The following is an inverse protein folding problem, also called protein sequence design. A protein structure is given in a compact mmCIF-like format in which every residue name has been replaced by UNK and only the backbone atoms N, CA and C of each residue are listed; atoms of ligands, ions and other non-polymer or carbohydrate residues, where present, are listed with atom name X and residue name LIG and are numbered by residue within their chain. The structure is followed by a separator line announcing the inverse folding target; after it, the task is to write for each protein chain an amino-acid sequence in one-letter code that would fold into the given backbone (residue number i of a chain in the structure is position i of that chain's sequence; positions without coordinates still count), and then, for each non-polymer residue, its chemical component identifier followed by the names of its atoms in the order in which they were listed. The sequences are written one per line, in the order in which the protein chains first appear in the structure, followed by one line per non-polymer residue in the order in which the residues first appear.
data_IF_233723240654
#
_entry.id   IF_233723240654
#
_cell.length_a   1.000
_cell.length_b   1.000
_cell.length_c   1.000
_cell.angle_alpha   90.00
_cell.angle_beta   90.00
_cell.angle_gamma   90.00
#
_symmetry.space_group_name_H-M   'P 1'
#
loop_
_entity.id
_entity.type
_entity.pdbx_description
1 polymer ?
#
# COMPACT_ATOMS: atom_id res chain seq x y z
N UNK A 1 -29.58 -15.57 20.05
CA UNK A 1 -29.75 -16.80 19.03
C UNK A 1 -28.09 -16.99 18.75
N UNK A 2 -27.23 -17.88 19.01
CA UNK A 2 -25.60 -18.39 18.73
C UNK A 2 -25.88 -18.75 17.43
N UNK A 3 -25.13 -17.31 16.65
CA UNK A 3 -24.88 -18.22 15.33
C UNK A 3 -24.36 -19.05 14.95
N UNK A 4 -25.55 -19.89 14.23
CA UNK A 4 -25.00 -21.28 14.14
C UNK A 4 -24.06 -20.97 12.75
N UNK A 5 -23.25 -22.30 13.00
CA UNK A 5 -21.78 -22.22 11.78
C UNK A 5 -22.63 -22.95 10.52
N UNK A 6 -22.12 -22.09 9.27
CA UNK A 6 -22.60 -22.49 8.40
C UNK A 6 -21.56 -23.06 7.49
N UNK A 7 -21.67 -24.39 8.23
CA UNK A 7 -20.64 -25.73 7.98
C UNK A 7 -20.81 -25.88 6.16
N UNK A 8 -19.69 -25.44 5.68
CA UNK A 8 -19.59 -25.27 3.84
C UNK A 8 -20.42 -25.03 3.37
N UNK A 9 -20.21 -23.70 3.40
CA UNK A 9 -20.99 -22.86 2.69
C UNK A 9 -21.30 -22.50 1.06
N UNK A 10 -22.32 -23.15 0.41
CA UNK A 10 -22.62 -23.48 -0.94
C UNK A 10 -22.13 -21.94 -1.69
N UNK A 11 -21.63 -21.52 -1.26
CA UNK A 11 -21.18 -20.11 -2.05
C UNK A 11 -20.16 -20.50 -3.26
N UNK A 12 -20.66 -20.52 -4.52
CA UNK A 12 -20.28 -20.47 -5.55
C UNK A 12 -18.53 -20.66 -5.53
N UNK A 13 -17.85 -21.53 -5.72
CA UNK A 13 -16.12 -21.73 -6.08
C UNK A 13 -15.63 -20.81 -7.61
N UNK A 14 -16.27 -19.97 -7.87
CA UNK A 14 -16.06 -18.94 -8.99
C UNK A 14 -15.72 -17.53 -8.42
N UNK A 15 -14.43 -17.17 -9.05
CA UNK A 15 -13.63 -15.77 -8.60
C UNK A 15 -14.42 -14.70 -9.19
N UNK A 16 -14.70 -13.66 -8.45
CA UNK A 16 -15.65 -12.98 -8.01
C UNK A 16 -17.21 -13.30 -8.05
N UNK A 17 -16.99 -14.11 -6.80
CA UNK A 17 -18.60 -14.44 -6.41
C UNK A 17 -20.02 -13.17 -5.31
N UNK A 18 -20.87 -13.29 -6.36
CA UNK A 18 -21.71 -12.45 -5.32
C UNK A 18 -22.37 -12.70 -4.26
N UNK A 19 -22.51 -14.37 -3.67
CA UNK A 19 -23.09 -14.80 -2.97
C UNK A 19 -21.94 -14.34 -1.59
N UNK A 20 -20.89 -14.25 -2.00
CA UNK A 20 -19.97 -13.76 -0.87
C UNK A 20 -19.93 -12.49 -0.07
N UNK A 21 -19.68 -12.05 -1.50
CA UNK A 21 -19.76 -10.42 -1.34
C UNK A 21 -21.27 -9.77 -0.40
N UNK A 22 -22.60 -10.55 -0.57
CA UNK A 22 -23.72 -10.16 -0.10
C UNK A 22 -23.60 -10.59 1.21
N UNK A 23 -23.02 -11.71 1.27
CA UNK A 23 -22.97 -12.52 2.74
C UNK A 23 -22.33 -11.42 3.93
N UNK A 24 -20.58 -11.29 3.23
CA UNK A 24 -20.58 -10.09 4.06
C UNK A 24 -20.81 -8.87 4.81
N UNK A 25 -21.45 -8.00 3.02
CA UNK A 25 -22.09 -6.83 3.19
C UNK A 25 -23.68 -6.76 4.65
N UNK A 26 -24.09 -8.13 4.19
CA UNK A 26 -25.47 -8.27 5.51
C UNK A 26 -24.65 -8.42 7.24
N UNK A 27 -23.52 -9.62 6.85
CA UNK A 27 -22.71 -9.75 7.73
C UNK A 27 -22.25 -8.02 8.86
N UNK A 28 -21.85 -7.26 8.07
CA UNK A 28 -21.14 -6.30 8.13
C UNK A 28 -22.60 -4.95 8.75
N UNK A 29 -23.99 -5.20 8.83
CA UNK A 29 -25.17 -4.49 8.83
C UNK A 29 -25.67 -5.30 10.15
N UNK A 30 -25.22 -6.50 10.36
CA UNK A 30 -25.50 -7.39 11.67
C UNK A 30 -25.01 -6.89 12.74
N UNK A 31 -25.81 -6.18 13.95
CA UNK A 31 -25.08 -5.89 15.23
C UNK A 31 -24.60 -7.52 15.61
N UNK A 32 -23.43 -7.76 15.23
CA UNK A 32 -22.42 -9.18 15.78
C UNK A 32 -21.30 -8.35 16.46
N UNK A 33 -21.28 -9.38 17.88
CA UNK A 33 -19.94 -8.71 18.47
C UNK A 33 -18.99 -9.05 18.09
N UNK A 34 -17.62 -8.48 18.18
CA UNK A 34 -16.16 -8.28 17.95
C UNK A 34 -16.01 -10.35 17.26
N UNK A 35 -16.11 -10.73 18.95
CA UNK A 35 -15.50 -11.86 19.04
C UNK A 35 -15.94 -12.99 18.54
N UNK A 36 -17.72 -12.99 18.23
CA UNK A 36 -18.38 -13.56 17.07
C UNK A 36 -18.10 -13.27 15.76
N UNK A 37 -17.79 -12.02 15.02
CA UNK A 37 -17.45 -11.60 13.80
C UNK A 37 -16.01 -12.44 13.72
N UNK A 38 -15.42 -12.50 14.15
CA UNK A 38 -14.10 -13.16 14.02
C UNK A 38 -13.85 -14.26 14.22
N UNK A 39 -14.64 -14.82 14.72
CA UNK A 39 -14.80 -16.63 14.04
C UNK A 39 -15.82 -16.77 12.85
N UNK A 40 -16.47 -15.90 12.44
CA UNK A 40 -17.05 -15.84 11.39
C UNK A 40 -16.46 -15.67 10.09
N UNK A 41 -15.43 -14.95 10.20
CA UNK A 41 -14.47 -14.34 9.56
C UNK A 41 -13.49 -15.29 9.20
N UNK A 42 -12.76 -16.18 10.12
CA UNK A 42 -11.66 -17.31 10.15
C UNK A 42 -12.54 -18.70 9.75
N UNK A 43 -13.66 -19.14 9.62
CA UNK A 43 -14.39 -20.02 8.95
C UNK A 43 -15.26 -19.93 7.80
N UNK A 44 -15.12 -18.81 7.39
CA UNK A 44 -15.97 -18.12 6.14
C UNK A 44 -15.46 -17.84 4.74
N UNK A 45 -15.59 -18.31 4.01
CA UNK A 45 -14.44 -17.96 2.65
C UNK A 45 -15.13 -16.67 1.69
N UNK A 46 -14.35 -15.71 2.04
CA UNK A 46 -14.56 -14.41 1.63
C UNK A 46 -13.70 -13.81 0.51
N UNK A 47 -12.61 -15.12 -0.13
CA UNK A 47 -11.95 -15.00 -0.98
C UNK A 47 -12.84 -14.97 -2.06
N UNK A 48 -11.58 -14.32 -3.26
CA UNK A 48 -12.28 -13.88 -4.10
C UNK A 48 -14.15 -13.32 -4.44
N UNK A 49 -14.55 -12.60 -3.86
CA UNK A 49 -15.61 -12.49 -3.06
C UNK A 49 -16.18 -11.04 -4.07
N UNK A 50 -17.00 -11.01 -4.77
CA UNK A 50 -17.66 -10.16 -5.52
C UNK A 50 -18.25 -8.68 -5.03
N UNK A 51 -17.83 -7.81 -4.36
CA UNK A 51 -17.63 -5.93 -3.17
C UNK A 51 -17.77 -5.05 -3.82
N UNK A 52 -18.02 -4.90 -5.32
CA UNK A 52 -18.04 -3.65 -5.98
C UNK A 52 -19.00 -3.02 -5.87
N UNK A 53 -17.98 -1.62 -5.28
CA UNK A 53 -18.74 -0.57 -4.99
C UNK A 53 -19.64 -1.20 -3.69
N UNK A 54 -19.24 -1.67 -2.84
CA UNK A 54 -19.68 -2.66 -1.48
C UNK A 54 -19.65 -1.37 -0.19
N UNK A 55 -20.25 -1.02 0.66
CA UNK A 55 -20.25 0.00 1.84
C UNK A 55 -19.81 -0.73 3.18
N UNK A 56 -18.52 -0.94 3.45
CA UNK A 56 -17.88 -1.25 4.05
C UNK A 56 -17.07 -0.45 5.33
N UNK A 57 -17.75 0.83 5.09
CA UNK A 57 -17.41 1.84 5.88
C UNK A 57 -17.16 1.60 7.60
N UNK A 58 -15.60 1.93 8.03
CA UNK A 58 -16.03 1.61 9.25
C UNK A 58 -16.21 0.43 10.04
N UNK A 59 -16.11 -0.91 9.09
CA UNK A 59 -16.35 -2.03 9.46
C UNK A 59 -14.94 -2.75 10.03
N UNK A 60 -15.05 -3.69 10.89
CA UNK A 60 -14.07 -4.41 11.19
C UNK A 60 -13.76 -5.61 10.63
N UNK A 61 -12.89 -5.57 9.48
CA UNK A 61 -12.28 -6.31 8.19
C UNK A 61 -11.11 -6.59 8.97
N UNK A 62 -10.49 -6.68 10.45
CA UNK A 62 -9.63 -6.83 10.85
C UNK A 62 -8.81 -8.82 10.59
N UNK A 63 -8.21 -9.44 9.73
CA UNK A 63 -7.55 -10.71 9.42
C UNK A 63 -8.43 -11.27 8.66
N UNK A 64 -9.16 -10.30 7.91
CA UNK A 64 -10.10 -10.89 6.67
C UNK A 64 -9.47 -11.75 5.41
N UNK A 65 -10.00 -12.70 4.79
CA UNK A 65 -9.46 -13.35 3.61
C UNK A 65 -10.60 -12.80 2.81
N UNK A 66 -9.68 -11.87 1.99
CA UNK A 66 -10.34 -11.29 0.68
C UNK A 66 -9.84 -11.49 -0.37
N UNK A 67 -8.21 -12.25 -0.19
CA UNK A 67 -7.38 -12.92 -1.58
C UNK A 67 -8.24 -12.78 -2.80
N UNK A 68 -7.92 -12.40 -3.91
CA UNK A 68 -8.35 -11.67 -5.37
C UNK A 68 -10.10 -11.67 -5.32
N UNK A 69 -10.41 -10.55 -4.10
CA UNK A 69 -11.68 -10.16 -4.20
C UNK A 69 -11.86 -9.29 -4.97
N UNK A 70 -13.14 -8.62 -5.56
CA UNK A 70 -13.20 -7.56 -6.76
C UNK A 70 -13.87 -6.78 -5.89
N UNK A 71 -12.97 -5.42 -4.69
CA UNK A 71 -13.81 -4.23 -4.04
C UNK A 71 -13.55 -3.19 -5.12
N UNK A 72 -13.53 -3.32 -6.37
CA UNK A 72 -13.50 -1.60 -7.59
C UNK A 72 -14.36 -0.87 -6.70
N UNK A 73 -14.37 0.33 -6.44
CA UNK A 73 -15.37 1.44 -6.14
C UNK A 73 -16.05 1.26 -4.67
N UNK A 74 -15.47 0.59 -3.73
CA UNK A 74 -16.00 0.21 -2.47
C UNK A 74 -15.25 0.93 -2.03
N UNK A 75 -16.71 1.50 -0.73
CA UNK A 75 -16.32 2.29 0.15
C UNK A 75 -15.68 1.18 1.83
N UNK A 76 -14.43 1.66 1.58
CA UNK A 76 -13.86 0.69 2.95
C UNK A 76 -13.30 2.58 4.15
N UNK A 77 -13.82 3.50 3.78
CA UNK A 77 -13.65 4.16 4.85
C UNK A 77 -13.40 4.24 6.10
N UNK A 78 -12.58 4.59 6.64
CA UNK A 78 -12.17 4.16 8.25
C UNK A 78 -12.22 2.54 8.78
N UNK A 79 -12.07 1.82 7.95
CA UNK A 79 -11.94 0.39 8.10
C UNK A 79 -11.17 -0.27 8.74
N UNK A 80 -11.01 -1.02 9.81
CA UNK A 80 -10.08 -1.85 10.28
C UNK A 80 -9.93 -2.76 9.48
N UNK A 81 -8.93 -3.18 8.48
CA UNK A 81 -8.47 -3.84 7.86
C UNK A 81 -6.72 -4.65 8.23
N UNK A 82 -6.26 -4.29 9.44
CA UNK A 82 -4.94 -4.71 10.32
C UNK A 82 -5.23 -6.38 9.92
N UNK A 83 -4.21 -6.83 9.29
CA UNK A 83 -3.35 -8.34 9.18
C UNK A 83 -5.18 -9.30 8.15
N UNK A 84 -5.63 -7.98 7.27
CA UNK A 84 -6.39 -8.56 5.99
C UNK A 84 -5.32 -9.59 5.18
N UNK A 85 -6.11 -9.87 4.59
CA UNK A 85 -5.86 -10.83 3.41
C UNK A 85 -6.14 -10.15 2.08
N UNK A 86 -5.58 -9.38 1.08
CA UNK A 86 -5.91 -8.38 -0.15
C UNK A 86 -5.17 -8.99 -1.38
N UNK A 87 -4.23 -9.91 -1.87
CA UNK A 87 -2.93 -10.16 -2.53
C UNK A 87 -4.37 -10.29 -3.67
N UNK A 88 -3.99 -10.22 -4.85
CA UNK A 88 -4.72 -9.82 -5.93
C UNK A 88 -5.54 -9.31 -6.24
N UNK A 89 -6.35 -8.66 -4.82
CA UNK A 89 -7.29 -7.78 -5.13
C UNK A 89 -7.74 -7.04 -6.22
N UNK A 90 -8.59 -6.35 -6.42
CA UNK A 90 -8.93 -5.65 -7.16
C UNK A 90 -9.68 -4.10 -6.26
N UNK A 91 -8.77 -3.23 -6.00
CA UNK A 91 -9.28 -2.01 -5.69
C UNK A 91 -9.81 -0.42 -5.89
N UNK A 92 -9.50 -1.00 -7.56
CA UNK A 92 -9.38 0.38 -8.42
C UNK A 92 -10.69 1.17 -7.96
N UNK A 93 -10.35 2.62 -7.44
CA UNK A 93 -11.29 3.43 -7.47
C UNK A 93 -11.97 3.19 -5.98
N UNK A 94 -11.40 2.53 -4.96
CA UNK A 94 -11.94 2.18 -3.68
C UNK A 94 -11.58 3.59 -3.06
N UNK A 95 -12.81 3.59 -1.58
CA UNK A 95 -11.70 4.77 -0.59
C UNK A 95 -11.67 4.10 0.56
N UNK A 96 -10.37 4.08 0.62
CA UNK A 96 -9.94 3.41 2.24
C UNK A 96 -9.03 4.64 2.95
N UNK A 97 -9.89 6.02 2.86
CA UNK A 97 -9.42 6.92 3.57
C UNK A 97 -9.33 6.52 4.85
N UNK A 98 -8.26 7.07 5.93
CA UNK A 98 -8.17 6.52 7.06
C UNK A 98 -8.53 5.52 7.57
N UNK A 99 -8.30 4.74 6.74
CA UNK A 99 -8.57 3.06 7.01
C UNK A 99 -7.71 2.54 8.03
N UNK A 100 -7.50 1.45 8.64
CA UNK A 100 -6.12 1.34 9.40
C UNK A 100 -5.97 -0.09 8.26
N UNK A 101 -4.74 -0.36 7.42
CA UNK A 101 -4.10 -1.43 7.03
C UNK A 101 -2.94 -1.58 7.53
N UNK A 102 -2.65 -1.93 8.92
CA UNK A 102 -1.51 -2.30 8.76
C UNK A 102 -1.21 -3.82 9.49
N UNK A 103 -0.40 -4.45 8.73
CA UNK A 103 0.21 -5.53 8.40
C UNK A 103 -0.62 -6.39 7.35
N UNK A 104 -1.49 -5.59 6.75
CA UNK A 104 -1.82 -6.01 5.66
C UNK A 104 -1.15 -6.59 4.48
N UNK A 105 -1.67 -7.81 3.73
CA UNK A 105 -1.22 -8.10 2.51
C UNK A 105 -1.56 -7.68 1.57
N UNK A 106 -1.74 -7.19 0.62
CA UNK A 106 -1.88 -5.99 -0.95
C UNK A 106 -0.98 -6.81 -2.18
N UNK A 107 -0.10 -7.50 -1.80
CA UNK A 107 0.76 -8.36 -2.83
C UNK A 107 -0.16 -8.50 -4.30
N UNK A 108 0.31 -7.74 -4.95
CA UNK A 108 -0.08 -7.44 -6.41
C UNK A 108 -1.75 -7.00 -6.76
N UNK A 109 -2.02 -6.30 -5.71
CA UNK A 109 -3.39 -6.26 -5.99
C UNK A 109 -3.49 -4.36 -6.73
N UNK A 110 -4.62 -4.06 -7.12
CA UNK A 110 -4.68 -3.40 -8.06
C UNK A 110 -5.24 -2.43 -7.01
N UNK A 111 -4.81 -1.08 -6.65
CA UNK A 111 -5.16 -0.13 -6.08
C UNK A 111 -4.71 1.14 -7.15
N UNK A 112 -5.21 1.19 -8.44
CA UNK A 112 -4.94 2.19 -9.33
C UNK A 112 -5.89 2.90 -9.18
N UNK A 113 -5.94 4.39 -9.18
CA UNK A 113 -7.23 5.55 -8.64
C UNK A 113 -7.22 5.64 -7.02
N UNK A 114 -7.22 4.61 -6.15
CA UNK A 114 -7.69 4.42 -4.79
C UNK A 114 -7.27 5.20 -4.05
N UNK A 115 -8.43 6.01 -3.19
CA UNK A 115 -7.93 7.10 -2.22
C UNK A 115 -7.57 6.61 -0.42
N UNK A 116 -6.22 6.26 -0.45
CA UNK A 116 -5.78 6.39 0.85
C UNK A 116 -5.08 7.59 1.51
N UNK A 117 -6.12 9.00 0.94
CA UNK A 117 -5.57 9.68 2.54
C UNK A 117 -5.53 9.91 3.70
N UNK A 118 -4.51 10.12 4.62
CA UNK A 118 -4.42 9.82 6.02
C UNK A 118 -4.93 8.21 6.49
N UNK A 119 -4.94 6.91 5.48
CA UNK A 119 -4.60 5.90 5.89
C UNK A 119 -3.70 5.25 6.88
N UNK A 120 -3.48 4.60 7.80
CA UNK A 120 -2.81 4.19 8.16
C UNK A 120 -2.05 2.67 7.86
N UNK A 121 -0.85 2.21 7.06
CA UNK A 121 -0.74 1.03 6.77
C UNK A 121 1.25 0.59 7.37
N UNK A 122 1.50 0.40 8.20
CA UNK A 122 2.75 -0.20 8.36
C UNK A 122 2.88 -1.53 8.46
N UNK A 123 3.81 -1.40 7.90
CA UNK A 123 4.39 -3.09 7.55
C UNK A 123 3.60 -3.84 6.88
N UNK A 124 2.64 -3.15 6.21
CA UNK A 124 1.90 -3.86 4.98
C UNK A 124 2.83 -3.98 3.87
N UNK A 125 2.58 -5.17 2.83
CA UNK A 125 2.73 -5.76 2.08
C UNK A 125 2.52 -5.38 0.59
N UNK A 126 2.98 -4.07 -0.12
CA UNK A 126 2.12 -4.12 -1.24
C UNK A 126 3.50 -4.21 -2.31
N UNK A 127 3.78 -5.17 -2.63
CA UNK A 127 5.39 -5.50 -3.21
C UNK A 127 4.06 -6.25 -5.11
N UNK A 128 4.87 -5.64 -5.65
CA UNK A 128 4.01 -5.58 -7.10
C UNK A 128 2.37 -5.30 -7.33
N UNK A 129 2.06 -4.51 -6.23
CA UNK A 129 0.77 -3.60 -6.72
C UNK A 129 1.11 -2.09 -7.42
N UNK A 130 -0.03 -2.52 -7.73
CA UNK A 130 -0.40 -1.04 -9.27
C UNK A 130 -1.20 0.05 -8.12
N UNK A 131 -0.78 0.97 -7.76
CA UNK A 131 -1.01 2.46 -7.33
C UNK A 131 -0.89 3.28 -8.38
N UNK A 132 -0.91 3.33 -9.61
CA UNK A 132 -1.03 4.30 -10.61
C UNK A 132 -1.94 5.41 -10.21
N UNK A 133 -1.90 6.60 -9.88
CA UNK A 133 -2.46 7.40 -9.69
C UNK A 133 -3.40 7.79 -8.50
N UNK A 134 -2.94 6.80 -7.52
CA UNK A 134 -3.41 6.47 -6.39
C UNK A 134 -3.22 7.89 -5.29
N UNK A 135 -4.15 7.94 -4.28
CA UNK A 135 -3.92 9.19 -3.43
C UNK A 135 -3.81 8.58 -2.40
N UNK A 136 -2.52 9.05 -1.59
CA UNK A 136 -2.11 8.53 -0.27
C UNK A 136 -1.32 9.63 0.43
N UNK A 137 -1.84 10.84 0.16
CA UNK A 137 -1.75 12.26 1.10
C UNK A 137 -1.77 11.74 2.36
N UNK A 138 -0.76 12.37 3.48
CA UNK A 138 -0.65 12.30 4.88
C UNK A 138 -0.88 10.89 5.14
N UNK A 139 -0.72 9.83 4.67
CA UNK A 139 -0.50 8.32 4.75
C UNK A 139 0.68 7.99 5.72
N UNK A 140 0.72 7.15 6.33
CA UNK A 140 1.60 6.19 7.71
C UNK A 140 1.89 5.28 6.96
N UNK A 141 3.05 4.97 6.45
CA UNK A 141 3.81 3.83 5.58
C UNK A 141 4.72 3.29 6.07
N UNK A 142 5.06 3.47 7.25
CA UNK A 142 6.16 3.27 8.36
C UNK A 142 6.46 1.70 8.10
N UNK A 143 8.15 1.07 7.39
CA UNK A 143 8.54 -0.34 7.06
C UNK A 143 7.36 -1.31 6.13
N UNK A 144 6.72 -0.55 5.40
CA UNK A 144 5.99 -1.23 4.52
C UNK A 144 6.68 -1.43 3.60
N UNK A 145 6.26 -2.01 2.39
CA UNK A 145 7.21 -2.68 1.18
C UNK A 145 6.11 -2.49 -0.07
N UNK A 146 7.06 -1.97 -1.32
CA UNK A 146 6.25 -1.44 -2.47
C UNK A 146 7.49 -1.87 -3.57
N UNK A 147 8.24 -3.39 -3.59
CA UNK A 147 9.30 -3.92 -4.20
C UNK A 147 8.18 -3.83 -5.72
N UNK A 148 9.27 -3.34 -6.44
CA UNK A 148 8.56 -3.68 -7.94
C UNK A 148 7.23 -3.03 -8.13
N UNK A 149 6.74 -2.61 -7.45
CA UNK A 149 5.26 -1.44 -7.27
C UNK A 149 5.48 -0.45 -8.72
N UNK A 150 4.27 -0.18 -9.39
CA UNK A 150 3.68 0.43 -10.18
C UNK A 150 3.08 1.65 -9.60
N UNK A 151 3.98 3.25 -9.20
CA UNK A 151 3.13 3.98 -8.69
C UNK A 151 2.88 5.55 -9.91
N UNK A 152 2.96 5.16 -11.20
CA UNK A 152 3.10 6.07 -11.98
C UNK A 152 1.70 7.40 -11.29
N UNK A 153 2.62 8.44 -11.21
CA UNK A 153 1.17 9.87 -10.75
C UNK A 153 0.89 9.95 -9.67
N UNK A 154 0.96 8.92 -8.69
CA UNK A 154 0.63 8.32 -7.64
C UNK A 154 0.70 10.05 -6.70
N UNK A 155 0.03 10.23 -5.37
CA UNK A 155 -0.32 11.51 -4.55
C UNK A 155 0.40 10.98 -3.74
N UNK A 156 1.74 11.79 -3.22
CA UNK A 156 2.18 10.74 -1.53
C UNK A 156 2.57 12.04 -0.82
N UNK A 157 2.21 13.58 -1.02
CA UNK A 157 2.34 14.80 -0.26
C UNK A 157 2.47 14.80 1.15
N UNK A 158 3.07 14.68 2.16
CA UNK A 158 2.97 14.89 3.34
C UNK A 158 3.16 12.81 4.43
N UNK A 159 3.14 12.15 2.91
CA UNK A 159 3.47 10.61 3.74
C UNK A 159 4.95 11.01 4.53
N UNK A 160 4.60 9.50 5.09
CA UNK A 160 5.39 9.20 6.34
C UNK A 160 5.90 7.69 5.55
N UNK A 161 7.24 7.80 4.67
CA UNK A 161 7.77 6.75 4.51
C UNK A 161 8.90 6.11 5.26
N UNK A 162 9.00 6.89 6.27
CA UNK A 162 10.00 6.34 6.83
C UNK A 162 10.81 4.34 6.79
N UNK A 163 12.04 3.60 6.38
CA UNK A 163 11.83 2.75 6.70
C UNK A 163 10.99 1.55 5.25
N UNK A 164 10.64 2.49 4.31
CA UNK A 164 9.50 2.10 3.18
C UNK A 164 10.92 1.02 2.74
N UNK A 165 10.72 0.23 1.66
CA UNK A 165 11.38 -0.71 0.88
C UNK A 165 10.36 -0.35 -0.61
N UNK A 166 11.20 0.54 -1.44
CA UNK A 166 10.83 0.98 -2.56
C UNK A 166 11.86 0.44 -3.92
N UNK A 167 12.50 -0.56 -3.77
CA UNK A 167 13.34 -1.06 -4.36
C UNK A 167 12.43 -1.85 -5.82
N UNK A 168 13.02 -1.07 -6.79
CA UNK A 168 12.81 -1.43 -8.03
C UNK A 168 11.16 -0.84 -8.30
N UNK A 169 10.74 0.07 -7.83
CA UNK A 169 9.11 0.69 -7.69
C UNK A 169 9.39 1.84 -9.02
N UNK A 170 8.50 1.82 -9.96
CA UNK A 170 8.21 3.05 -10.69
C UNK A 170 7.54 3.73 -10.36
N UNK A 171 8.43 5.66 -9.76
CA UNK A 171 7.72 6.33 -9.24
C UNK A 171 8.11 7.70 -10.13
N UNK A 172 7.77 7.41 -11.06
CA UNK A 172 7.73 8.42 -12.47
C UNK A 172 6.19 9.60 -12.19
N UNK A 173 6.62 10.51 -11.84
CA UNK A 173 5.55 11.43 -11.96
C UNK A 173 4.56 11.42 -10.49
N UNK A 174 5.45 10.90 -9.45
CA UNK A 174 4.73 10.67 -8.04
C UNK A 174 5.10 12.35 -7.64
N UNK A 175 4.30 12.13 -6.60
CA UNK A 175 4.47 13.70 -6.15
C UNK A 175 4.76 13.42 -4.64
N UNK A 176 6.27 13.54 -3.80
CA UNK A 176 6.20 13.24 -2.73
C UNK A 176 6.62 14.84 -1.93
N UNK A 177 6.18 15.81 -2.52
CA UNK A 177 5.98 17.13 -1.60
C UNK A 177 5.92 17.09 -0.22
N UNK A 178 6.98 17.57 0.38
CA UNK A 178 7.00 17.15 1.97
C UNK A 178 6.89 15.86 2.41
N UNK A 179 7.12 15.08 1.66
CA UNK A 179 7.15 13.38 2.34
C UNK A 179 8.26 13.34 3.15
N UNK A 180 8.31 12.00 3.86
CA UNK A 180 9.24 10.80 4.99
C UNK A 180 9.88 10.22 4.23
N UNK A 181 11.33 10.32 3.57
CA UNK A 181 11.59 9.18 3.02
C UNK A 181 12.77 8.80 3.66
N UNK A 182 13.14 9.12 4.98
CA UNK A 182 14.21 8.49 5.64
C UNK A 182 14.37 7.22 5.63
N UNK A 183 15.74 6.36 5.87
CA UNK A 183 15.84 4.84 5.84
C UNK A 183 15.19 4.36 4.86
N UNK A 184 14.66 4.87 3.53
CA UNK A 184 14.12 4.08 2.61
C UNK A 184 14.91 3.48 1.52
N UNK A 185 14.61 2.12 0.86
CA UNK A 185 15.29 2.00 -0.44
C UNK A 185 15.19 2.23 -1.58
N UNK A 186 15.39 3.10 -2.12
CA UNK A 186 15.45 3.81 -3.38
C UNK A 186 15.98 3.23 -4.59
N UNK A 187 17.02 1.91 -4.36
CA UNK A 187 17.52 1.81 -5.31
C UNK A 187 16.45 1.04 -6.43
N UNK A 188 17.16 1.32 -8.04
CA UNK A 188 16.35 0.64 -8.84
C UNK A 188 15.18 1.47 -9.30
N UNK A 189 14.64 2.26 -8.75
CA UNK A 189 13.87 3.49 -8.86
C UNK A 189 13.77 4.23 -10.20
N UNK A 190 12.55 4.88 -10.49
CA UNK A 190 12.48 5.64 -11.70
C UNK A 190 11.61 7.08 -10.68
N UNK A 191 12.50 8.02 -11.05
CA UNK A 191 11.45 9.63 -10.30
C UNK A 191 11.68 10.30 -11.50
N UNK A 192 11.45 9.76 -13.01
CA UNK A 192 11.34 10.97 -14.29
C UNK A 192 9.97 11.69 -13.71
N UNK A 193 10.07 12.94 -13.76
CA UNK A 193 8.97 13.91 -13.60
C UNK A 193 8.33 13.88 -12.44
N UNK A 194 9.11 13.17 -11.43
CA UNK A 194 8.20 13.20 -9.89
C UNK A 194 8.87 14.69 -8.72
N UNK A 195 7.82 15.00 -8.33
CA UNK A 195 8.05 15.97 -7.43
C UNK A 195 8.48 15.70 -5.81
N UNK A 196 9.69 16.24 -5.88
CA UNK A 196 10.62 15.89 -4.41
C UNK A 196 10.75 17.00 -3.70
N UNK A 197 10.01 18.13 -3.68
CA UNK A 197 10.42 19.40 -3.27
C UNK A 197 9.73 19.30 -1.71
N UNK A 198 11.19 19.89 -0.67
CA UNK A 198 10.73 19.40 0.92
C UNK A 198 10.69 18.01 1.14
N UNK A 199 11.46 16.78 0.61
CA UNK A 199 11.56 15.77 0.90
C UNK A 199 12.39 15.49 1.81
N UNK A 200 12.54 15.01 3.11
CA UNK A 200 13.59 14.36 3.80
C UNK A 200 13.61 13.04 3.19
N UNK A 201 15.55 12.70 2.89
CA UNK A 201 16.34 11.65 2.54
C UNK A 201 17.03 11.06 3.12
N UNK A 202 17.06 11.33 4.56
CA UNK A 202 18.71 11.25 5.33
C UNK A 202 18.25 9.45 5.47
N UNK A 203 19.36 9.20 5.26
CA UNK A 203 19.91 7.60 5.02
C UNK A 203 19.14 6.90 4.13
N UNK A 204 18.27 7.23 3.45
CA UNK A 204 18.07 6.96 1.91
C UNK A 204 18.89 6.17 1.42
N UNK A 205 18.91 4.95 0.93
CA UNK A 205 19.56 4.11 0.16
C UNK A 205 19.19 4.51 -1.42
N UNK A 206 20.30 4.31 -2.37
CA UNK A 206 20.14 4.93 -3.52
C UNK A 206 21.28 4.15 -4.33
N UNK A 207 21.52 4.08 -5.79
CA UNK A 207 22.24 3.46 -6.67
C UNK A 207 23.60 4.06 -6.73
N UNK A 208 24.22 3.57 -7.76
CA UNK A 208 26.05 3.95 -7.43
C UNK A 208 25.96 5.28 -8.67
N UNK A 209 24.80 4.96 -9.30
CA UNK A 209 24.41 6.05 -10.41
C UNK A 209 23.82 7.36 -10.35
N UNK A 210 23.58 7.21 -8.84
CA UNK A 210 22.04 8.18 -8.44
C UNK A 210 22.60 9.65 -9.28
N UNK A 211 23.19 10.44 -8.90
CA UNK A 211 23.63 11.45 -9.48
C UNK A 211 23.20 11.47 -10.66
N UNK A 212 23.81 10.79 -12.09
CA UNK A 212 23.48 10.57 -13.74
C UNK A 212 22.30 10.25 -13.55
N UNK A 213 21.81 9.34 -12.74
CA UNK A 213 20.03 9.54 -13.15
C UNK A 213 19.13 10.53 -12.80
N UNK A 214 19.25 11.25 -11.66
CA UNK A 214 18.70 12.26 -11.58
C UNK A 214 18.74 13.25 -12.62
N UNK A 215 19.89 13.51 -12.85
CA UNK A 215 19.85 14.34 -14.05
C UNK A 215 19.13 13.95 -15.86
N UNK A 216 18.83 12.29 -15.61
CA UNK A 216 18.26 11.97 -16.50
C UNK A 216 16.52 12.13 -16.13
N UNK A 217 15.73 11.80 -15.00
CA UNK A 217 14.87 11.56 -14.71
C UNK A 217 14.39 12.90 -14.19
N UNK A 218 15.34 14.11 -14.05
CA UNK A 218 14.76 15.58 -14.13
C UNK A 218 13.44 15.90 -13.51
N UNK A 219 13.56 15.31 -11.75
CA UNK A 219 12.43 15.63 -10.91
C UNK A 219 12.28 17.19 -10.66
N UNK A 220 11.20 17.68 -10.16
CA UNK A 220 11.08 19.01 -9.14
C UNK A 220 11.91 18.97 -8.14
N UNK A 221 12.68 20.36 -7.54
CA UNK A 221 13.42 20.09 -6.07
C UNK A 221 14.37 19.47 -6.16
N UNK A 222 15.16 19.00 -7.25
CA UNK A 222 16.46 18.42 -7.42
C UNK A 222 17.89 19.06 -6.68
N UNK A 223 17.58 20.54 -7.23
CA UNK A 223 18.47 21.49 -6.53
C UNK A 223 18.63 21.63 -5.33
N UNK A 224 17.32 21.56 -4.49
CA UNK A 224 17.10 21.15 -2.98
C UNK A 224 17.89 19.79 -2.36
N UNK A 225 18.01 19.06 -3.11
CA UNK A 225 18.55 17.59 -2.89
C UNK A 225 19.90 17.69 -2.94
N UNK A 226 20.08 18.21 -4.06
CA UNK A 226 22.31 18.50 -4.08
C UNK A 226 22.73 19.43 -2.90
N UNK A 227 21.97 20.51 -2.49
CA UNK A 227 22.18 21.43 -1.71
C UNK A 227 22.74 20.57 -0.43
N UNK A 228 21.47 19.77 0.09
CA UNK A 228 21.33 19.15 1.39
C UNK A 228 21.86 17.47 1.41
N UNK A 229 22.30 17.46 0.45
CA UNK A 229 22.70 15.51 0.56
C UNK A 229 24.04 15.55 -0.32
N UNK A 230 24.61 14.36 0.08
CA UNK A 230 25.87 14.08 -0.36
C UNK A 230 25.35 12.00 -0.28
N UNK A 231 25.35 11.95 -1.61
CA UNK A 231 25.79 10.17 -2.04
C UNK A 231 27.30 9.59 -0.79
N UNK A 232 27.49 8.96 -0.64
CA UNK A 232 28.21 7.88 0.34
C UNK A 232 27.91 6.30 0.20
N UNK A 233 28.96 6.13 -0.17
CA UNK A 233 29.17 4.33 -0.11
C UNK A 233 29.51 3.97 0.51
N UNK A 234 28.74 3.65 1.93
CA UNK A 234 29.56 2.92 3.33
C UNK A 234 28.79 1.15 3.65
N UNK A 235 28.22 0.98 2.67
CA UNK A 235 27.59 -0.79 2.93
C UNK A 235 27.53 -1.86 1.70
N UNK A 236 28.04 -2.93 1.92
CA UNK A 236 27.46 -3.44 0.53
C UNK A 236 26.90 -4.92 0.91
N UNK A 237 26.01 -5.10 -0.17
CA UNK A 237 25.24 -5.98 0.23
C UNK A 237 25.02 -7.11 0.78
N UNK A 238 24.86 -7.83 1.87
CA UNK A 238 25.06 -9.10 1.94
C UNK A 238 24.24 -9.96 1.32
N UNK A 239 23.65 -9.56 0.21
CA UNK A 239 23.00 -10.81 -0.28
C UNK A 239 23.48 -11.11 -1.85
N UNK A 240 23.58 -9.77 -2.37
CA UNK A 240 24.27 -10.01 -4.11
C UNK A 240 25.32 -9.33 -3.90
N UNK A 241 26.13 -8.96 -3.00
CA UNK A 241 27.39 -8.81 -2.70
C UNK A 241 27.90 -7.05 -3.82
N UNK A 242 26.93 -6.40 -4.02
CA UNK A 242 26.73 -5.08 -4.55
C UNK A 242 26.98 -3.97 -3.47
N UNK A 243 27.22 -2.59 -3.89
CA UNK A 243 27.76 -1.84 -2.90
C UNK A 243 26.69 -0.93 -2.97
N UNK A 244 25.93 -0.25 -1.41
CA UNK A 244 25.01 -0.27 -1.08
C UNK A 244 25.59 1.46 -0.69
N UNK A 245 24.71 2.75 -1.47
CA UNK A 245 25.27 4.20 -1.23
C UNK A 245 23.88 4.78 -0.29
N UNK A 246 24.19 5.26 0.24
CA UNK A 246 23.14 6.10 1.16
C UNK A 246 22.91 7.80 1.08
N UNK A 247 22.17 8.57 0.81
CA UNK A 247 21.77 9.80 1.10
C UNK A 247 22.75 10.44 2.56
N UNK A 248 23.59 11.39 3.08
CA UNK A 248 23.92 11.63 4.35
C UNK A 248 22.94 12.89 3.87
N UNK A 249 22.56 13.52 4.57
CA UNK A 249 22.37 15.25 4.79
C UNK A 249 23.65 16.27 5.50
N UNK A 250 24.19 16.86 4.57
CA UNK A 250 25.85 17.40 5.13
C UNK A 250 25.45 19.04 5.69
#
# INVERSE_FOLDING_TARGET
MPYQYIEADSLSEKSCSPGRGQLLQALVLMNIDTGSFARIKQNTLFAGADLRGAYLKKSDLSGINLEGANLKEADLSGANLKGAHLGGANLWGANLGAANLSNTDLNGADLSWAQLNEATLPLANLNGANLSNAQLIKSELIGATFRWAQMSGALLNEANLTGVSLLGANLSKVNFSQANLSDTDLRLIDLSEADIFGVVFDKASVDEKWPEKLEQWRPSGMKELRENYSVVNDSISTVDKRKIYHLIKK
#
